data_IF_026771293184
#
_entry.id   IF_026771293184
#
_cell.length_a   1.000
_cell.length_b   1.000
_cell.length_c   1.000
_cell.angle_alpha   90.00
_cell.angle_beta   90.00
_cell.angle_gamma   90.00
#
_symmetry.space_group_name_H-M   'P 1'
#
loop_
_entity.id
_entity.type
_entity.pdbx_description
1 polymer ?
#
# COMPACT_ATOMS: atom_id res chain seq x y z
N UNK A 1 -3.15 60.04 -7.94
CA UNK A 1 -4.25 59.14 -8.41
C UNK A 1 -4.03 57.39 -7.82
N UNK A 2 -5.15 57.11 -7.71
CA UNK A 2 -4.85 56.03 -7.33
C UNK A 2 -5.40 54.37 -8.21
N UNK A 3 -4.74 53.67 -8.41
CA UNK A 3 -5.32 52.29 -8.72
C UNK A 3 -4.51 51.20 -9.21
N UNK A 4 -3.60 51.02 -9.05
CA UNK A 4 -2.44 49.29 -9.25
C UNK A 4 -3.56 48.76 -7.88
N UNK A 5 -4.31 47.76 -7.65
CA UNK A 5 -4.86 47.07 -6.82
C UNK A 5 -5.98 46.20 -7.26
N UNK A 6 -5.59 45.32 -8.05
CA UNK A 6 -6.03 44.36 -8.79
C UNK A 6 -5.79 43.17 -8.68
N UNK A 7 -4.23 42.72 -7.99
CA UNK A 7 -3.70 41.38 -8.58
C UNK A 7 -2.90 40.40 -7.08
N UNK A 8 -2.79 41.25 -5.83
CA UNK A 8 -2.86 40.74 -4.90
C UNK A 8 -3.71 41.54 -3.74
N UNK A 9 -4.32 40.23 -3.16
CA UNK A 9 -5.14 39.95 -1.48
C UNK A 9 -5.61 38.44 -1.72
N UNK A 10 -5.96 37.55 -2.55
CA UNK A 10 -5.86 36.40 -2.38
C UNK A 10 -4.79 35.42 -1.78
N UNK A 11 -3.27 35.63 -1.83
CA UNK A 11 -2.58 34.79 -1.58
C UNK A 11 -1.51 35.13 -0.69
N UNK A 12 -2.19 36.46 0.34
CA UNK A 12 -1.55 36.41 1.40
C UNK A 12 -2.37 35.93 2.46
N UNK A 13 -3.21 35.32 2.59
CA UNK A 13 -4.35 34.62 3.96
C UNK A 13 -4.19 33.35 3.62
N UNK A 14 -3.24 32.69 3.26
CA UNK A 14 -2.69 31.46 3.82
C UNK A 14 -0.48 31.81 4.23
N UNK A 15 -1.16 31.58 5.62
CA UNK A 15 0.34 31.23 5.55
C UNK A 15 1.21 29.92 5.82
N UNK A 16 1.92 29.94 5.46
CA UNK A 16 2.60 28.58 4.47
C UNK A 16 2.70 28.04 6.01
N UNK A 17 2.62 28.00 6.96
CA UNK A 17 2.55 27.33 8.53
C UNK A 17 1.18 26.60 8.18
N UNK A 18 -0.26 27.39 8.20
CA UNK A 18 -1.08 26.34 7.91
C UNK A 18 -1.56 25.89 6.10
N UNK A 19 -0.60 25.84 5.40
CA UNK A 19 -0.84 25.29 3.61
C UNK A 19 0.10 23.93 4.25
N UNK A 20 0.64 24.00 5.04
CA UNK A 20 1.53 22.16 6.09
C UNK A 20 0.79 21.64 6.61
N UNK A 21 0.44 22.72 8.00
CA UNK A 21 -0.95 21.79 8.37
C UNK A 21 -1.91 21.41 7.72
N UNK A 22 -2.40 22.23 6.78
CA UNK A 22 -3.38 21.27 5.55
C UNK A 22 -3.30 19.90 4.97
N UNK A 23 -2.03 19.91 4.28
CA UNK A 23 -1.49 18.93 3.79
C UNK A 23 -1.72 17.77 4.96
N UNK A 24 -0.73 18.24 6.06
CA UNK A 24 -0.99 17.27 6.80
C UNK A 24 -1.95 16.64 7.19
N UNK A 25 -3.33 17.30 7.68
CA UNK A 25 -4.40 16.82 7.89
C UNK A 25 -4.90 16.35 6.47
N UNK A 26 -4.47 16.43 5.49
CA UNK A 26 -5.32 16.03 4.18
C UNK A 26 -4.28 14.66 3.89
N UNK A 27 -3.47 14.17 4.05
CA UNK A 27 -2.67 12.91 4.22
C UNK A 27 -3.35 12.47 5.62
N UNK A 28 -3.84 12.90 6.46
CA UNK A 28 -4.39 12.08 7.84
C UNK A 28 -5.66 11.48 7.54
N UNK A 29 -6.31 12.27 6.88
CA UNK A 29 -8.10 11.86 6.34
C UNK A 29 -7.71 10.86 5.39
N UNK A 30 -6.78 11.02 3.97
CA UNK A 30 -6.41 10.15 3.51
C UNK A 30 -5.80 8.57 3.68
N UNK A 31 -5.69 7.96 5.25
CA UNK A 31 -4.87 7.31 5.33
C UNK A 31 -6.63 6.32 5.75
N UNK A 32 -6.07 5.24 5.13
CA UNK A 32 -7.45 4.09 4.95
C UNK A 32 -7.15 3.47 6.63
N UNK A 33 -7.72 2.71 7.24
CA UNK A 33 -7.36 1.89 8.62
C UNK A 33 -7.02 0.08 7.36
N UNK A 34 -6.36 0.26 7.94
CA UNK A 34 -5.52 -1.63 7.64
C UNK A 34 -6.59 -2.01 7.76
N UNK A 35 -7.14 -3.22 6.98
CA UNK A 35 -8.21 -3.99 6.65
C UNK A 35 -8.22 -5.03 7.90
N UNK A 36 -8.59 -5.72 8.38
CA UNK A 36 -8.58 -6.59 9.65
C UNK A 36 -8.99 -8.01 8.78
N UNK A 37 -8.10 -9.05 8.72
CA UNK A 37 -8.25 -9.90 7.82
C UNK A 37 -8.77 -11.17 9.21
N UNK A 38 -9.72 -11.83 9.06
CA UNK A 38 -10.25 -12.83 9.60
C UNK A 38 -9.46 -13.98 9.58
N UNK A 39 -9.67 -14.85 10.15
CA UNK A 39 -8.63 -16.36 10.49
C UNK A 39 -8.57 -16.83 9.44
N UNK A 40 -10.39 -16.80 9.29
CA UNK A 40 -10.48 -17.75 7.75
C UNK A 40 -9.70 -17.49 6.80
N UNK A 41 -9.89 -16.37 6.09
CA UNK A 41 -9.92 -15.63 5.45
C UNK A 41 -7.63 -15.50 5.53
N UNK A 42 -7.22 -15.50 6.59
CA UNK A 42 -5.62 -15.96 6.70
C UNK A 42 -5.41 -17.07 6.44
N UNK A 43 -5.87 -18.09 6.74
CA UNK A 43 -5.78 -19.60 6.44
C UNK A 43 -5.70 -19.65 5.23
N UNK A 44 -7.38 -19.33 4.37
CA UNK A 44 -7.20 -19.39 2.61
C UNK A 44 -6.29 -18.70 2.10
N UNK A 45 -5.16 -17.74 2.43
CA UNK A 45 -4.36 -17.00 1.71
C UNK A 45 -3.13 -17.76 2.31
N UNK A 46 -2.84 -18.57 3.18
CA UNK A 46 -1.88 -19.30 3.07
C UNK A 46 -1.87 -20.72 2.86
N UNK A 47 -2.76 -21.12 2.35
CA UNK A 47 -3.22 -22.25 1.64
C UNK A 47 -2.51 -21.94 -0.01
N UNK A 48 -3.44 -20.42 -0.33
CA UNK A 48 -3.46 -20.34 -2.12
C UNK A 48 -1.65 -20.35 -2.27
N UNK A 49 -0.95 -19.14 -1.22
CA UNK A 49 0.17 -19.09 -1.21
C UNK A 49 0.95 -20.11 -1.09
N UNK A 50 0.73 -21.46 -0.32
CA UNK A 50 1.57 -22.90 -0.55
C UNK A 50 1.75 -23.13 -2.12
N UNK A 51 0.00 -23.15 -2.28
CA UNK A 51 -0.51 -23.45 -3.83
C UNK A 51 0.44 -23.01 -4.61
N UNK A 52 0.50 -21.81 -4.95
CA UNK A 52 0.89 -20.64 -6.15
C UNK A 52 2.53 -21.07 -6.18
N UNK A 53 3.41 -21.36 -4.67
CA UNK A 53 4.65 -21.68 -4.67
C UNK A 53 4.65 -23.21 -5.14
N UNK A 54 3.97 -24.08 -5.26
CA UNK A 54 4.05 -25.40 -5.63
C UNK A 54 4.31 -25.61 -7.07
N UNK A 55 2.70 -24.62 -7.42
CA UNK A 55 2.88 -24.58 -9.03
C UNK A 55 3.70 -23.54 -9.25
N UNK A 56 4.38 -22.33 -9.45
CA UNK A 56 5.23 -21.54 -9.49
C UNK A 56 4.05 -20.69 -10.75
N UNK A 57 3.01 -20.56 -9.73
CA UNK A 57 1.94 -19.61 -10.10
C UNK A 57 2.24 -18.10 -10.09
N UNK A 58 1.39 -17.03 -11.20
CA UNK A 58 1.04 -15.66 -10.96
C UNK A 58 0.04 -15.35 -9.92
N UNK A 59 0.50 -14.74 -9.20
CA UNK A 59 -0.46 -14.16 -7.86
C UNK A 59 -0.79 -12.28 -8.22
N UNK A 60 -2.16 -12.28 -7.83
CA UNK A 60 -2.00 -10.67 -7.44
C UNK A 60 -2.81 -10.91 -5.77
N UNK A 61 -1.70 -9.60 -5.34
CA UNK A 61 -1.46 -9.83 -3.89
C UNK A 61 -1.76 -8.28 -3.78
N UNK A 62 -3.11 -8.00 -2.55
CA UNK A 62 -3.08 -6.70 -2.35
C UNK A 62 -2.47 -6.56 -0.67
N UNK A 63 -1.65 -5.62 -0.80
CA UNK A 63 -0.79 -5.35 0.25
C UNK A 63 -0.87 -3.98 1.06
N UNK A 64 -1.30 -4.51 2.21
CA UNK A 64 -1.11 -3.00 3.23
C UNK A 64 -0.09 -2.25 3.86
N UNK A 65 0.83 -0.85 2.77
CA UNK A 65 1.56 -0.35 3.07
C UNK A 65 1.19 0.89 4.46
N UNK A 66 2.10 0.28 5.43
CA UNK A 66 1.42 1.29 6.88
C UNK A 66 2.20 2.63 6.85
N UNK A 67 3.35 2.73 6.31
CA UNK A 67 3.84 4.33 6.01
C UNK A 67 2.75 5.32 4.85
N UNK A 68 2.20 4.55 4.60
CA UNK A 68 1.46 5.44 2.82
C UNK A 68 -0.21 5.22 3.74
N UNK A 69 -0.62 4.41 4.23
CA UNK A 69 -1.93 4.19 5.32
C UNK A 69 -2.94 3.71 3.60
N UNK A 70 -2.25 3.10 2.97
CA UNK A 70 -3.03 2.85 1.59
C UNK A 70 -3.00 1.20 1.76
N UNK A 71 -3.75 0.56 0.48
CA UNK A 71 -3.71 -0.77 0.34
C UNK A 71 -2.92 -0.45 -1.42
N UNK A 72 -1.67 -1.09 -1.88
CA UNK A 72 -0.93 -1.37 -3.11
C UNK A 72 -1.38 -2.66 -3.59
N UNK A 73 -1.71 -2.74 -4.71
CA UNK A 73 -1.63 -4.30 -5.46
C UNK A 73 -0.10 -4.32 -6.45
N UNK A 74 0.21 -5.85 -6.11
CA UNK A 74 0.88 -6.00 -6.47
C UNK A 74 0.49 -7.35 -7.25
N UNK A 75 1.56 -7.71 -8.76
CA UNK A 75 1.63 -8.81 -9.47
C UNK A 75 2.71 -9.73 -9.21
N UNK A 76 2.68 -10.82 -9.19
CA UNK A 76 4.30 -11.59 -9.33
C UNK A 76 4.07 -13.03 -8.77
N UNK A 77 5.47 -13.70 -8.57
CA UNK A 77 5.21 -15.39 -8.43
C UNK A 77 6.43 -15.26 -6.98
N UNK A 78 5.76 -16.01 -5.82
CA UNK A 78 6.39 -16.17 -4.86
C UNK A 78 7.54 -16.85 -5.14
N UNK A 79 9.26 -16.33 -4.38
CA UNK A 79 10.27 -17.12 -4.62
C UNK A 79 10.46 -17.81 -3.63
N UNK A 80 10.44 -17.17 -2.57
CA UNK A 80 10.28 -18.12 -1.23
C UNK A 80 9.97 -17.61 -0.15
N UNK A 81 9.31 -18.47 1.32
CA UNK A 81 8.48 -17.75 2.37
C UNK A 81 9.72 -18.20 3.63
N UNK A 82 9.75 -17.26 3.87
CA UNK A 82 10.43 -17.64 5.17
C UNK A 82 9.49 -17.76 6.64
N UNK A 83 9.64 -19.02 6.72
CA UNK A 83 8.76 -19.07 7.78
C UNK A 83 8.65 -19.09 9.65
N UNK A 84 9.98 -18.53 9.44
CA UNK A 84 10.51 -17.61 10.94
C UNK A 84 10.01 -16.57 11.13
N UNK A 85 10.49 -15.52 10.12
CA UNK A 85 10.37 -14.20 9.65
C UNK A 85 8.77 -13.91 9.49
N UNK A 86 8.19 -14.66 9.16
CA UNK A 86 6.27 -14.63 8.16
C UNK A 86 6.53 -13.13 7.14
N UNK A 87 7.99 -14.20 6.66
CA UNK A 87 8.25 -13.09 5.08
C UNK A 87 8.70 -13.56 4.07
N UNK A 88 7.49 -12.62 2.80
CA UNK A 88 7.43 -13.79 1.18
C UNK A 88 8.62 -12.67 0.63
N UNK A 89 9.03 -13.24 -0.19
CA UNK A 89 9.98 -12.67 -1.21
C UNK A 89 8.98 -13.00 -2.63
N UNK A 90 8.73 -11.81 -3.35
CA UNK A 90 8.11 -11.72 -4.05
C UNK A 90 8.79 -11.38 -5.39
N UNK A 91 8.81 -12.03 -6.70
CA UNK A 91 9.51 -11.63 -7.39
C UNK A 91 8.63 -11.03 -8.28
N UNK A 92 8.13 -9.61 -8.75
CA UNK A 92 7.77 -8.20 -9.70
C UNK A 92 8.38 -8.16 -10.77
N UNK A 93 7.98 -9.09 -11.85
CA UNK A 93 9.12 -9.38 -13.27
C UNK A 93 9.45 -7.38 -13.55
N UNK A 94 8.61 -6.86 -13.47
CA UNK A 94 9.41 -5.22 -13.74
C UNK A 94 10.50 -4.81 -12.22
N UNK A 95 10.01 -4.61 -11.27
CA UNK A 95 10.24 -4.32 -10.00
C UNK A 95 11.30 -5.14 -9.29
N UNK A 96 11.80 -6.27 -9.53
CA UNK A 96 12.51 -7.01 -9.21
C UNK A 96 12.19 -7.65 -8.19
N UNK A 97 12.84 -8.09 -6.97
CA UNK A 97 12.40 -9.04 -6.19
C UNK A 97 11.57 -7.84 -4.95
N UNK A 98 10.53 -8.01 -4.63
CA UNK A 98 10.38 -7.27 -3.34
C UNK A 98 9.66 -8.14 -1.88
N UNK A 99 10.45 -7.74 -0.81
CA UNK A 99 9.81 -8.77 0.55
C UNK A 99 8.99 -7.83 1.26
N UNK A 100 7.79 -8.58 1.40
CA UNK A 100 6.56 -8.18 2.22
C UNK A 100 6.55 -8.78 3.33
N UNK A 101 5.49 -8.52 4.62
CA UNK A 101 5.15 -9.64 5.46
C UNK A 101 4.04 -10.38 5.30
N UNK A 102 3.85 -11.30 5.77
CA UNK A 102 2.42 -11.97 5.80
C UNK A 102 1.45 -11.21 6.17
N UNK A 103 1.81 -10.19 7.72
CA UNK A 103 0.84 -10.11 8.13
C UNK A 103 0.14 -8.47 7.61
N UNK A 104 1.08 -7.76 6.69
CA UNK A 104 0.56 -6.64 5.39
C UNK A 104 -0.58 -7.20 4.45
N UNK A 105 -0.45 -8.57 4.67
CA UNK A 105 -1.26 -9.10 3.08
C UNK A 105 -2.59 -8.92 3.78
N UNK A 106 -3.45 -8.31 2.46
CA UNK A 106 -4.93 -8.35 2.72
C UNK A 106 -5.56 -9.01 1.98
N UNK A 107 -5.28 -9.40 1.15
CA UNK A 107 -5.78 -10.75 -0.13
C UNK A 107 -4.90 -10.81 -1.17
N UNK A 108 -4.84 -12.23 -1.53
CA UNK A 108 -4.32 -13.08 -2.73
C UNK A 108 -4.90 -13.80 -3.46
N UNK A 109 -4.91 -13.72 -4.80
CA UNK A 109 -5.49 -14.20 -6.31
C UNK A 109 -4.68 -14.55 -6.63
N UNK A 110 -4.87 -15.82 -7.09
CA UNK A 110 -4.27 -16.65 -8.72
C UNK A 110 -4.88 -16.20 -9.87
N UNK A 111 -3.98 -15.65 -10.19
CA UNK A 111 -4.00 -15.02 -11.86
C UNK A 111 -4.36 -16.75 -12.92
N UNK A 112 -5.24 -16.60 -13.20
CA UNK A 112 -5.16 -17.97 -14.18
C UNK A 112 -5.18 -17.14 -15.23
#
# INVERSE_FOLDING_TARGET
>A
MIRDRGKIKWTSLMLPEHVKELRDIWEEFERDTKPEVDIFALSEMEERIRYAMEYHLLLRMKIWNELKGKCEMKTGTIHYLNERDRNLMIECGDEGFVRVRVEDLISVDVVE
#
